data_IF_519025876274
#
_entry.id   IF_519025876274
#
_cell.length_a   1.000
_cell.length_b   1.000
_cell.length_c   1.000
_cell.angle_alpha   90.00
_cell.angle_beta   90.00
_cell.angle_gamma   90.00
#
_symmetry.space_group_name_H-M   'P 1'
#
loop_
_entity.id
_entity.type
_entity.pdbx_description
1 polymer ?
#
# COMPACT_ATOMS: atom_id res chain seq x y z
N UNK A 1 57.00 -104.40 -64.69
CA UNK A 1 55.61 -103.94 -65.10
C UNK A 1 54.50 -103.61 -64.07
N UNK A 2 53.67 -103.01 -63.25
CA UNK A 2 53.90 -102.68 -61.87
C UNK A 2 52.19 -102.81 -61.92
N UNK A 3 51.97 -104.13 -61.03
CA UNK A 3 49.98 -104.06 -60.59
C UNK A 3 49.63 -103.51 -59.59
N UNK A 4 49.01 -102.48 -60.06
CA UNK A 4 48.46 -101.50 -59.04
C UNK A 4 47.48 -102.34 -57.88
N UNK A 5 47.51 -102.28 -56.89
CA UNK A 5 46.17 -102.19 -55.98
C UNK A 5 45.40 -101.53 -56.05
N UNK A 6 44.26 -101.65 -56.78
CA UNK A 6 43.02 -100.83 -56.82
C UNK A 6 42.92 -100.91 -55.18
N UNK A 7 43.07 -99.71 -54.27
CA UNK A 7 42.42 -99.26 -53.57
C UNK A 7 40.71 -99.10 -53.56
N UNK A 8 40.03 -100.06 -53.35
CA UNK A 8 38.53 -99.69 -53.31
C UNK A 8 38.20 -98.52 -52.22
N UNK A 9 38.70 -97.15 -52.73
CA UNK A 9 39.04 -96.14 -51.91
C UNK A 9 37.65 -95.69 -51.15
N UNK A 10 36.50 -96.30 -51.04
CA UNK A 10 35.58 -95.81 -50.56
C UNK A 10 34.65 -96.77 -49.69
N UNK A 11 34.97 -97.76 -48.99
CA UNK A 11 34.59 -98.75 -48.31
C UNK A 11 34.92 -98.85 -46.47
N UNK A 12 33.94 -98.62 -45.55
CA UNK A 12 33.66 -98.19 -44.45
C UNK A 12 34.77 -97.03 -43.63
N UNK A 13 35.93 -96.93 -43.99
CA UNK A 13 36.82 -95.45 -43.26
C UNK A 13 36.58 -94.19 -43.61
N UNK A 14 35.62 -93.74 -44.60
CA UNK A 14 35.54 -92.88 -45.63
C UNK A 14 34.17 -92.27 -44.66
N UNK A 15 33.53 -93.22 -44.21
CA UNK A 15 31.92 -93.00 -44.19
C UNK A 15 32.09 -92.87 -42.42
N UNK A 16 32.68 -93.27 -41.87
CA UNK A 16 33.15 -93.44 -39.96
C UNK A 16 33.22 -91.90 -39.86
N UNK A 17 34.69 -91.06 -41.13
CA UNK A 17 35.08 -89.92 -40.83
C UNK A 17 34.10 -88.49 -41.35
N UNK A 18 33.04 -88.51 -42.25
CA UNK A 18 31.59 -88.16 -42.43
C UNK A 18 30.50 -88.17 -41.77
N UNK A 19 30.58 -89.11 -41.18
CA UNK A 19 29.62 -89.13 -39.59
C UNK A 19 29.90 -88.82 -38.61
N UNK A 20 30.82 -88.83 -38.53
CA UNK A 20 31.72 -88.14 -37.24
C UNK A 20 32.00 -86.66 -37.01
N UNK A 21 32.53 -85.95 -38.64
CA UNK A 21 32.12 -84.74 -39.17
C UNK A 21 30.94 -84.22 -39.00
N UNK A 22 29.50 -84.77 -39.53
CA UNK A 22 28.89 -83.89 -39.85
C UNK A 22 27.90 -84.86 -38.28
N UNK A 23 28.23 -85.41 -37.56
CA UNK A 23 28.21 -85.46 -36.00
C UNK A 23 28.35 -84.12 -35.15
N UNK A 24 29.58 -83.86 -35.44
CA UNK A 24 30.31 -82.79 -34.82
C UNK A 24 29.62 -80.89 -34.90
N UNK A 25 29.10 -81.33 -36.38
CA UNK A 25 28.27 -79.76 -36.88
C UNK A 25 27.07 -80.48 -36.53
N UNK A 26 26.42 -81.02 -36.40
CA UNK A 26 24.87 -81.24 -35.60
C UNK A 26 25.07 -80.40 -34.17
N UNK A 27 25.86 -81.38 -33.61
CA UNK A 27 25.98 -81.16 -32.29
C UNK A 27 26.54 -79.85 -32.28
N UNK A 28 27.33 -79.19 -32.72
CA UNK A 28 27.74 -77.76 -32.62
C UNK A 28 26.64 -76.82 -33.18
N UNK A 29 25.75 -77.23 -33.83
CA UNK A 29 24.55 -76.25 -34.40
C UNK A 29 23.08 -76.85 -33.57
N UNK A 30 23.28 -77.58 -32.97
CA UNK A 30 22.41 -78.30 -31.69
C UNK A 30 22.55 -77.39 -30.32
N UNK A 31 23.58 -76.98 -29.79
CA UNK A 31 24.41 -76.40 -28.76
C UNK A 31 24.15 -75.07 -28.92
N UNK A 32 24.20 -74.41 -30.40
CA UNK A 32 24.69 -73.30 -30.44
C UNK A 32 23.10 -72.57 -30.78
N UNK A 33 21.44 -73.17 -31.26
CA UNK A 33 20.50 -73.21 -31.20
C UNK A 33 19.80 -73.26 -29.46
N UNK A 34 20.24 -73.96 -29.04
CA UNK A 34 19.51 -73.99 -27.90
C UNK A 34 20.31 -72.65 -26.86
N UNK A 35 21.47 -72.71 -26.59
CA UNK A 35 22.15 -72.16 -25.55
C UNK A 35 21.78 -70.30 -25.71
N UNK A 36 21.70 -70.09 -26.67
CA UNK A 36 21.55 -68.71 -26.71
C UNK A 36 20.11 -68.06 -27.56
N UNK A 37 19.35 -67.37 -26.61
CA UNK A 37 19.04 -66.71 -25.46
C UNK A 37 17.82 -66.35 -24.24
N UNK A 38 17.27 -67.21 -24.16
CA UNK A 38 15.99 -66.54 -23.49
C UNK A 38 16.35 -65.85 -22.25
N UNK A 39 17.60 -65.70 -21.91
CA UNK A 39 18.31 -64.75 -20.55
C UNK A 39 18.28 -63.10 -20.94
N UNK A 40 19.04 -63.32 -22.56
CA UNK A 40 19.30 -61.25 -23.07
C UNK A 40 17.71 -61.09 -23.65
N UNK A 41 16.87 -61.86 -24.14
CA UNK A 41 15.72 -61.41 -24.31
C UNK A 41 14.75 -61.14 -23.28
N UNK A 42 14.61 -61.96 -22.21
CA UNK A 42 14.01 -61.25 -21.12
C UNK A 42 15.12 -59.88 -20.55
N UNK A 43 16.34 -59.80 -20.39
CA UNK A 43 16.95 -58.76 -20.34
C UNK A 43 16.86 -57.34 -20.83
N UNK A 44 16.36 -57.76 -22.33
CA UNK A 44 16.47 -56.64 -23.16
C UNK A 44 14.76 -56.39 -22.78
N UNK A 45 13.76 -56.68 -22.74
CA UNK A 45 12.15 -56.41 -22.39
C UNK A 45 12.25 -55.71 -20.79
N UNK A 46 13.48 -56.64 -20.11
CA UNK A 46 13.28 -55.55 -18.77
C UNK A 46 13.73 -53.95 -18.93
N UNK A 47 14.41 -53.98 -19.96
CA UNK A 47 15.20 -52.53 -19.92
C UNK A 47 14.57 -51.68 -20.63
N UNK A 48 13.40 -52.28 -21.77
CA UNK A 48 12.27 -51.46 -22.30
C UNK A 48 11.75 -51.31 -21.20
N UNK A 49 11.06 -52.09 -20.58
CA UNK A 49 9.83 -51.50 -19.11
C UNK A 49 10.64 -50.55 -18.85
N UNK A 50 11.98 -50.57 -18.36
CA UNK A 50 12.49 -49.41 -17.31
C UNK A 50 12.67 -47.96 -17.79
N UNK A 51 12.72 -47.84 -19.24
CA UNK A 51 13.13 -46.94 -20.31
C UNK A 51 11.54 -46.69 -20.44
N UNK A 52 10.35 -47.12 -20.47
CA UNK A 52 9.43 -46.72 -20.73
C UNK A 52 9.21 -45.60 -19.08
N UNK A 53 9.33 -46.54 -17.97
CA UNK A 53 8.38 -46.40 -16.94
C UNK A 53 9.78 -44.63 -16.89
N UNK A 54 10.83 -44.68 -16.68
CA UNK A 54 12.00 -43.31 -16.63
C UNK A 54 11.38 -42.48 -17.60
N UNK A 55 10.72 -42.29 -18.58
CA UNK A 55 10.54 -41.91 -19.52
C UNK A 55 8.88 -41.23 -19.08
N UNK A 56 8.13 -42.11 -18.50
CA UNK A 56 6.96 -41.09 -17.51
C UNK A 56 7.19 -40.57 -16.59
N UNK A 57 7.90 -41.47 -15.77
CA UNK A 57 8.38 -40.07 -14.24
C UNK A 57 9.37 -39.10 -14.75
N UNK A 58 9.74 -38.86 -15.80
CA UNK A 58 10.06 -37.61 -16.69
C UNK A 58 9.70 -36.64 -17.12
N UNK A 59 8.35 -37.42 -17.41
CA UNK A 59 7.31 -36.30 -17.83
C UNK A 59 6.22 -35.81 -17.32
N UNK A 60 6.22 -36.43 -16.13
CA UNK A 60 5.28 -35.66 -14.53
C UNK A 60 6.51 -35.06 -14.02
N UNK A 61 7.85 -35.35 -14.08
CA UNK A 61 8.45 -34.24 -13.25
C UNK A 61 8.94 -33.26 -13.76
N UNK A 62 8.91 -32.97 -15.32
CA UNK A 62 8.64 -31.85 -16.25
C UNK A 62 6.88 -31.19 -16.42
N UNK A 63 5.79 -31.86 -15.76
CA UNK A 63 4.88 -31.33 -15.68
C UNK A 63 5.11 -30.39 -14.05
N UNK A 64 5.13 -31.34 -13.20
CA UNK A 64 5.39 -30.84 -11.75
C UNK A 64 6.11 -29.36 -12.03
N UNK A 65 7.34 -29.69 -12.87
CA UNK A 65 8.11 -28.30 -12.76
C UNK A 65 7.40 -26.87 -13.46
N UNK A 66 6.46 -27.44 -14.54
CA UNK A 66 6.08 -25.78 -15.25
C UNK A 66 5.40 -25.73 -14.37
N UNK A 67 4.19 -26.62 -13.33
CA UNK A 67 2.82 -26.01 -12.52
C UNK A 67 3.98 -24.93 -11.44
N UNK A 68 4.90 -25.73 -11.08
CA UNK A 68 6.00 -24.83 -9.66
C UNK A 68 6.63 -23.49 -10.59
N UNK A 69 7.26 -23.70 -11.64
CA UNK A 69 7.36 -22.45 -12.20
C UNK A 69 6.78 -21.10 -12.16
N UNK A 70 4.96 -21.71 -12.77
CA UNK A 70 4.22 -20.83 -12.79
C UNK A 70 3.64 -20.26 -11.62
N UNK A 71 3.49 -21.01 -10.27
CA UNK A 71 3.18 -20.63 -9.63
C UNK A 71 4.01 -19.82 -9.09
N UNK A 72 5.67 -19.89 -8.98
CA UNK A 72 6.56 -18.67 -8.52
C UNK A 72 6.85 -17.51 -9.37
N UNK A 73 6.13 -17.79 -10.37
CA UNK A 73 6.09 -16.14 -11.06
C UNK A 73 4.63 -16.20 -10.40
N UNK A 74 3.69 -16.23 -10.18
CA UNK A 74 2.54 -15.43 -9.44
C UNK A 74 2.92 -14.94 -8.32
N UNK A 75 4.02 -15.62 -6.90
CA UNK A 75 3.83 -15.35 -5.97
C UNK A 75 4.95 -14.24 -6.23
N UNK A 76 5.90 -14.65 -7.24
CA UNK A 76 6.74 -13.24 -7.57
C UNK A 76 6.33 -12.45 -8.36
N UNK A 77 5.05 -12.15 -8.72
CA UNK A 77 4.15 -11.00 -8.75
C UNK A 77 3.31 -10.18 -7.87
N UNK A 78 3.07 -11.16 -7.04
CA UNK A 78 1.78 -10.34 -5.76
C UNK A 78 2.94 -10.12 -4.85
N UNK A 79 4.08 -10.54 -4.65
CA UNK A 79 5.21 -10.16 -3.75
C UNK A 79 5.83 -8.50 -4.36
N UNK A 80 6.14 -8.45 -5.72
CA UNK A 80 6.22 -7.01 -6.61
C UNK A 80 5.13 -6.09 -6.20
N UNK A 81 3.97 -6.58 -6.35
CA UNK A 81 2.62 -5.32 -5.90
C UNK A 81 2.53 -5.31 -4.41
N UNK A 82 2.66 -6.24 -3.66
CA UNK A 82 2.76 -5.96 -2.01
C UNK A 82 3.74 -4.84 -1.65
N UNK A 83 5.13 -5.45 -1.82
CA UNK A 83 5.75 -4.32 -1.46
C UNK A 83 5.93 -2.67 -2.95
N UNK A 84 5.24 -2.71 -3.56
CA UNK A 84 4.61 -1.51 -4.00
C UNK A 84 3.56 -0.86 -3.08
N UNK A 85 2.63 -1.72 -2.80
CA UNK A 85 1.55 -1.36 -1.65
C UNK A 85 2.03 -1.07 -0.19
N UNK A 86 3.48 -1.47 0.22
CA UNK A 86 4.32 -1.05 1.40
C UNK A 86 4.90 -0.18 1.10
N UNK A 87 5.75 0.63 0.55
CA UNK A 87 5.97 1.74 0.32
C UNK A 87 5.26 2.89 -0.15
N UNK A 88 4.17 2.77 -0.65
CA UNK A 88 3.12 3.80 -0.64
C UNK A 88 2.71 3.77 0.83
N UNK A 89 2.40 3.60 1.15
CA UNK A 89 1.57 2.98 3.03
C UNK A 89 2.95 3.58 3.73
N UNK A 90 3.73 3.48 3.53
CA UNK A 90 5.18 4.27 4.45
C UNK A 90 5.19 5.73 3.88
N UNK A 91 5.26 5.88 2.99
CA UNK A 91 4.96 7.52 2.42
C UNK A 91 3.77 8.10 2.61
N UNK A 92 2.42 7.45 2.77
CA UNK A 92 1.38 7.72 3.40
C UNK A 92 1.34 8.17 5.27
N UNK A 93 1.95 6.73 5.73
CA UNK A 93 2.22 7.14 6.74
C UNK A 93 3.10 8.51 7.63
N UNK A 94 4.30 8.56 6.53
CA UNK A 94 5.25 9.89 6.85
C UNK A 94 4.36 11.12 6.54
N UNK A 95 3.66 11.67 5.07
CA UNK A 95 2.87 12.33 5.33
C UNK A 95 2.14 12.68 6.35
N UNK A 96 1.19 11.79 6.92
CA UNK A 96 0.50 12.06 8.02
C UNK A 96 1.37 12.44 8.89
N UNK A 97 2.63 12.00 9.79
CA UNK A 97 3.32 12.02 10.47
C UNK A 97 3.58 13.57 10.62
N UNK A 98 3.92 13.93 9.62
CA UNK A 98 4.61 15.40 9.29
C UNK A 98 3.11 16.74 9.27
N UNK A 99 1.62 15.59 8.86
CA UNK A 99 0.82 17.16 8.73
C UNK A 99 0.62 16.93 10.33
N UNK A 100 0.51 15.85 11.19
CA UNK A 100 0.08 15.74 12.85
C UNK A 100 1.01 16.65 13.22
N UNK A 101 2.62 16.54 12.74
CA UNK A 101 3.33 17.28 14.26
C UNK A 101 3.54 18.81 13.60
N UNK A 102 3.42 19.30 12.67
CA UNK A 102 2.39 20.67 12.01
C UNK A 102 1.76 21.40 12.97
N UNK A 103 0.49 20.48 12.87
CA UNK A 103 -0.91 20.29 13.54
C UNK A 103 -0.42 20.90 14.91
N UNK A 104 -0.16 20.06 15.18
CA UNK A 104 0.34 19.98 17.26
C UNK A 104 1.22 21.03 17.21
N UNK A 105 2.13 21.56 16.13
CA UNK A 105 3.03 22.97 16.57
C UNK A 105 2.15 23.96 16.37
N UNK A 106 1.08 24.11 15.31
CA UNK A 106 0.64 25.42 15.00
C UNK A 106 -0.64 25.45 16.55
N UNK A 107 -1.12 24.31 17.16
CA UNK A 107 -2.01 24.30 18.07
C UNK A 107 -1.13 24.83 19.84
N UNK A 108 0.04 24.54 19.82
CA UNK A 108 0.75 25.05 20.86
C UNK A 108 1.40 26.15 20.49
N UNK A 109 1.48 26.88 19.75
CA UNK A 109 1.62 28.40 19.07
C UNK A 109 0.58 29.06 19.19
N UNK A 110 -0.91 28.62 19.35
CA UNK A 110 -2.22 29.40 19.19
C UNK A 110 -2.44 29.16 20.73
N UNK A 111 -2.24 28.64 21.62
CA UNK A 111 -2.24 28.34 22.65
C UNK A 111 -1.90 29.21 23.74
N UNK A 112 0.02 29.82 23.56
CA UNK A 112 0.25 30.83 23.46
C UNK A 112 0.07 32.27 23.35
N UNK A 113 -0.80 31.96 22.16
CA UNK A 113 -1.20 33.33 21.85
C UNK A 113 -2.17 33.67 23.03
N UNK A 114 -3.39 32.80 22.78
CA UNK A 114 -4.52 32.76 23.55
C UNK A 114 -4.05 33.36 25.15
N UNK A 115 -3.31 32.16 25.83
CA UNK A 115 -2.59 32.80 27.30
C UNK A 115 -1.97 34.14 27.09
N UNK A 116 -1.43 34.84 25.84
CA UNK A 116 -0.73 35.62 25.96
C UNK A 116 -2.06 36.59 26.30
N UNK A 117 -2.92 36.69 24.90
CA UNK A 117 -4.20 37.52 24.84
C UNK A 117 -5.21 37.86 26.13
N UNK A 118 -5.30 36.92 26.94
CA UNK A 118 -6.09 36.58 28.39
C UNK A 118 -5.01 37.07 29.54
N UNK A 119 -3.76 37.23 29.05
CA UNK A 119 -3.16 37.90 30.27
C UNK A 119 -3.02 39.43 30.19
N UNK A 120 -3.07 40.24 28.68
CA UNK A 120 -3.76 41.14 28.53
C UNK A 120 -4.42 41.74 28.74
N UNK A 121 -5.48 41.06 28.84
CA UNK A 121 -6.88 41.36 29.02
C UNK A 121 -7.33 41.84 30.22
N UNK A 122 -6.52 40.35 31.13
CA UNK A 122 -6.72 40.74 32.64
C UNK A 122 -5.91 42.22 32.96
N UNK A 123 -4.78 42.49 32.83
CA UNK A 123 -3.55 43.48 32.86
C UNK A 123 -4.73 45.31 32.53
N UNK A 124 -5.15 44.99 31.40
CA UNK A 124 -6.12 46.04 30.93
C UNK A 124 -7.25 46.50 31.55
N UNK A 125 -7.92 45.47 32.18
CA UNK A 125 -9.17 45.06 32.91
C UNK A 125 -8.81 46.00 34.77
N UNK A 126 -7.94 45.45 35.07
CA UNK A 126 -6.97 45.85 36.10
C UNK A 126 -6.38 47.35 35.97
N UNK A 127 -5.64 48.06 34.47
CA UNK A 127 -5.70 49.20 34.09
C UNK A 127 -7.20 50.07 34.56
N UNK A 128 -7.75 49.79 33.59
CA UNK A 128 -9.32 50.69 33.27
C UNK A 128 -10.27 50.78 35.21
N UNK A 129 -9.66 49.27 35.76
CA UNK A 129 -10.32 49.55 36.98
C UNK A 129 -9.85 50.40 38.15
N UNK A 130 -8.49 50.51 38.16
CA UNK A 130 -7.77 51.53 38.80
C UNK A 130 -7.97 53.10 38.41
N UNK A 131 -8.28 53.14 36.55
CA UNK A 131 -8.30 54.76 36.15
C UNK A 131 -10.10 55.10 36.60
N UNK A 132 -10.68 54.12 36.54
CA UNK A 132 -12.42 54.59 37.03
C UNK A 132 -12.30 55.13 38.48
N UNK A 133 -11.43 54.53 39.41
CA UNK A 133 -11.75 54.37 41.20
C UNK A 133 -10.99 55.76 41.11
N UNK A 134 -10.41 55.89 40.30
CA UNK A 134 -9.87 57.98 40.60
C UNK A 134 -10.49 59.25 39.62
N UNK A 135 -11.93 57.97 38.83
CA UNK A 135 -12.74 59.01 38.09
C UNK A 135 -13.84 59.49 39.06
N UNK A 136 -13.44 60.74 39.54
CA UNK A 136 -14.97 61.54 39.74
C UNK A 136 -15.29 62.12 38.99
N UNK A 137 -16.78 61.76 38.63
CA UNK A 137 -18.18 62.55 37.83
C UNK A 137 -17.95 63.83 38.40
N UNK A 138 -17.93 64.62 37.49
CA UNK A 138 -18.04 66.20 37.75
C UNK A 138 -19.68 66.46 37.64
N UNK A 139 -20.69 66.51 38.83
CA UNK A 139 -21.86 67.04 38.81
C UNK A 139 -22.56 65.61 38.87
N UNK A 140 -23.75 65.54 40.03
CA UNK A 140 -24.68 64.12 39.75
C UNK A 140 -26.40 65.29 39.53
N UNK A 141 -25.65 65.46 37.84
CA UNK A 141 -27.05 66.24 37.42
C UNK A 141 -27.70 64.55 36.30
N UNK A 142 -27.60 63.53 37.03
CA UNK A 142 -27.85 62.79 35.57
C UNK A 142 -29.34 61.78 35.95
N UNK A 143 -30.07 61.80 34.73
CA UNK A 143 -31.22 61.18 34.79
C UNK A 143 -30.72 59.99 33.33
N UNK A 144 -30.69 58.61 34.25
CA UNK A 144 -30.65 57.63 33.61
C UNK A 144 -29.14 57.71 33.38
N UNK A 145 -28.49 58.32 33.93
CA UNK A 145 -26.71 57.97 33.84
C UNK A 145 -26.41 58.61 32.48
N UNK A 146 -27.09 59.52 31.93
CA UNK A 146 -26.36 60.86 30.89
C UNK A 146 -26.72 61.44 31.63
N UNK A 147 -25.73 62.41 31.85
CA UNK A 147 -25.26 64.22 32.40
C UNK A 147 -26.55 64.96 31.74
N UNK A 148 -27.76 65.93 32.37
CA UNK A 148 -28.24 66.42 32.04
C UNK A 148 -28.39 68.37 31.77
N UNK A 149 -27.02 68.58 32.30
CA UNK A 149 -26.58 70.10 32.35
C UNK A 149 -25.22 70.01 30.93
N UNK A 150 -25.54 69.64 30.24
CA UNK A 150 -24.62 69.24 29.04
C UNK A 150 -25.60 70.57 27.93
N UNK A 151 -24.40 71.81 27.97
CA UNK A 151 -24.57 72.74 26.81
C UNK A 151 -24.43 72.18 25.22
N UNK A 152 -24.21 71.15 24.97
CA UNK A 152 -23.62 70.55 23.67
C UNK A 152 -24.21 68.54 24.81
N UNK A 153 -24.82 68.15 22.98
CA UNK A 153 -25.19 66.61 22.80
C UNK A 153 -24.39 66.22 22.01
N UNK A 154 -23.23 65.17 22.12
CA UNK A 154 -22.66 64.89 21.10
C UNK A 154 -23.25 63.19 21.23
N UNK A 155 -23.52 62.74 20.03
CA UNK A 155 -23.57 61.36 19.59
C UNK A 155 -22.01 60.87 18.57
N UNK A 156 -21.89 59.65 19.44
CA UNK A 156 -21.16 58.48 18.34
C UNK A 156 -22.07 57.96 18.12
N UNK A 157 -21.58 57.72 16.67
CA UNK A 157 -22.51 56.68 15.69
C UNK A 157 -21.56 55.48 14.98
N UNK A 158 -21.27 54.48 15.27
CA UNK A 158 -21.14 53.61 14.53
C UNK A 158 -21.13 53.84 12.96
N UNK A 159 -20.37 53.76 12.00
CA UNK A 159 -20.14 53.59 10.08
C UNK A 159 -19.99 52.32 9.44
N UNK A 160 -20.02 51.02 10.46
CA UNK A 160 -19.57 49.75 9.67
C UNK A 160 -20.45 49.42 8.99
N UNK A 161 -20.21 48.73 8.10
CA UNK A 161 -20.80 48.33 6.73
C UNK A 161 -22.64 47.44 7.21
N UNK A 162 -22.60 46.91 8.47
CA UNK A 162 -23.64 46.06 9.01
C UNK A 162 -24.67 47.51 9.57
N UNK A 163 -24.08 48.61 10.15
CA UNK A 163 -25.27 49.71 10.15
C UNK A 163 -25.81 50.40 9.38
N UNK A 164 -25.51 50.30 8.53
CA UNK A 164 -26.56 50.47 7.17
C UNK A 164 -27.47 49.78 6.78
N UNK A 165 -27.24 48.61 6.37
CA UNK A 165 -28.49 47.79 6.24
C UNK A 165 -29.14 47.36 6.96
N UNK A 166 -29.72 47.63 8.08
CA UNK A 166 -30.76 47.48 9.24
C UNK A 166 -30.89 48.32 10.06
N UNK A 167 -30.45 48.73 10.86
CA UNK A 167 -30.23 50.22 12.28
C UNK A 167 -30.22 51.55 12.12
N UNK A 168 -29.85 51.43 10.94
CA UNK A 168 -29.61 53.06 10.64
C UNK A 168 -31.19 54.51 10.53
N UNK A 169 -31.96 53.53 10.49
CA UNK A 169 -33.65 54.54 10.17
C UNK A 169 -33.70 54.43 11.74
N UNK A 170 -34.05 53.34 12.72
CA UNK A 170 -34.14 53.52 13.64
C UNK A 170 -33.25 53.86 14.88
N UNK A 171 -31.55 54.50 14.42
CA UNK A 171 -30.39 55.50 15.09
C UNK A 171 -31.32 56.83 14.81
N UNK A 172 -31.72 57.48 13.32
CA UNK A 172 -32.09 58.50 13.47
C UNK A 172 -33.42 58.77 14.30
N UNK A 173 -34.39 57.78 14.31
CA UNK A 173 -35.29 57.94 14.99
C UNK A 173 -35.28 58.49 16.20
N UNK A 174 -34.52 57.82 17.10
CA UNK A 174 -33.45 57.37 18.69
C UNK A 174 -33.26 58.76 18.64
N UNK A 175 -32.49 59.57 17.47
CA UNK A 175 -31.48 60.58 17.98
C UNK A 175 -32.55 62.10 17.97
N UNK A 176 -33.51 61.64 16.88
CA UNK A 176 -34.74 62.59 16.86
C UNK A 176 -35.50 62.57 18.04
N UNK A 177 -35.80 61.88 18.84
CA UNK A 177 -36.83 61.40 19.88
C UNK A 177 -35.86 62.07 21.04
N UNK A 178 -34.51 62.04 20.82
CA UNK A 178 -33.49 62.51 21.90
C UNK A 178 -33.76 64.03 21.73
N UNK A 179 -33.81 64.18 20.65
CA UNK A 179 -33.73 66.03 20.32
C UNK A 179 -34.67 67.06 20.70
N UNK A 180 -36.34 66.35 20.75
CA UNK A 180 -37.43 66.50 20.67
C UNK A 180 -37.97 67.06 22.51
N UNK A 181 -36.76 65.87 23.28
CA UNK A 181 -36.85 65.90 24.63
C UNK A 181 -35.96 67.16 25.24
N UNK A 182 -35.36 68.17 24.22
CA UNK A 182 -34.41 68.92 24.82
C UNK A 182 -34.82 70.06 24.01
N UNK A 183 -35.34 71.17 24.78
CA UNK A 183 -36.37 72.51 23.97
C UNK A 183 -35.15 73.47 23.69
N UNK A 184 -33.68 73.25 24.21
CA UNK A 184 -32.58 74.22 24.00
C UNK A 184 -31.86 74.49 23.50
N UNK A 185 -31.11 73.97 22.48
CA UNK A 185 -30.07 73.75 21.91
C UNK A 185 -29.91 74.74 20.82
N UNK A 186 -28.48 75.73 21.18
CA UNK A 186 -28.13 76.66 20.44
C UNK A 186 -27.39 76.84 19.35
N UNK A 187 -27.28 75.50 18.46
CA UNK A 187 -27.19 75.42 17.34
C UNK A 187 -26.51 73.95 17.11
N UNK A 188 -26.55 72.68 16.10
CA UNK A 188 -26.58 71.48 16.18
C UNK A 188 -25.36 71.84 14.85
N UNK A 189 -23.92 70.80 14.88
CA UNK A 189 -23.16 71.18 13.75
C UNK A 189 -23.19 69.72 13.60
N UNK A 190 -22.53 69.02 12.18
CA UNK A 190 -22.71 67.98 11.44
C UNK A 190 -21.47 67.60 11.53
#
# INVERSE_FOLDING_TARGET
MRKRRNMETFNLSFLDVVCCGFGAVILLLVITKIYEPVTIEKSREDLQQLIVKLERELNELRGDSTVINRDLKEIEEQLSENKKKKNKLAGDLSEMEGEFSATRAMSEESTGTMNSLLSAKQSLTEEMKRLLKDYNPIDDSTVGGIPVDSEYIIFVIDTSGSMYQGPWNLVIQKITETLSVYPELKAYKF
#
